data_IF_886092126958
#
_entry.id   IF_886092126958
#
_cell.length_a   1.000
_cell.length_b   1.000
_cell.length_c   1.000
_cell.angle_alpha   90.00
_cell.angle_beta   90.00
_cell.angle_gamma   90.00
#
_symmetry.space_group_name_H-M   'P 1'
#
loop_
_entity.id
_entity.type
_entity.pdbx_description
1 polymer ?
#
# COMPACT_ATOMS: atom_id res chain seq x y z
N UNK A 1 -18.76 -35.29 -15.52
CA UNK A 1 -18.19 -33.70 -15.19
C UNK A 1 -18.20 -33.47 -13.85
N UNK A 2 -17.20 -33.83 -13.61
CA UNK A 2 -16.03 -34.05 -12.05
C UNK A 2 -14.82 -33.80 -12.29
N UNK A 3 -14.75 -32.45 -12.69
CA UNK A 3 -13.38 -31.94 -12.80
C UNK A 3 -13.19 -30.62 -12.39
N UNK A 4 -14.52 -29.77 -11.51
CA UNK A 4 -14.42 -28.33 -11.27
C UNK A 4 -14.54 -28.16 -9.72
N UNK A 5 -14.93 -29.21 -8.68
CA UNK A 5 -14.86 -28.39 -7.49
C UNK A 5 -13.16 -28.55 -6.89
N UNK A 6 -12.13 -29.80 -7.89
CA UNK A 6 -10.96 -29.64 -6.56
C UNK A 6 -9.72 -28.15 -7.32
N UNK A 7 -10.25 -27.96 -8.43
CA UNK A 7 -9.51 -26.68 -9.18
C UNK A 7 -9.84 -25.33 -7.76
N UNK A 8 -11.09 -25.37 -7.73
CA UNK A 8 -11.61 -24.03 -6.83
C UNK A 8 -11.11 -24.49 -5.31
N UNK A 9 -10.91 -25.87 -4.97
CA UNK A 9 -10.12 -25.70 -3.48
C UNK A 9 -9.25 -25.89 -3.28
N UNK A 10 -8.71 -25.84 -4.89
CA UNK A 10 -6.91 -25.45 -4.60
C UNK A 10 -6.92 -24.00 -4.69
N UNK A 11 -7.51 -23.10 -5.54
CA UNK A 11 -7.41 -22.18 -4.98
C UNK A 11 -7.52 -21.35 -3.87
N UNK A 12 -8.91 -21.87 -3.43
CA UNK A 12 -9.18 -21.54 -1.71
C UNK A 12 -8.23 -22.14 -0.61
N UNK A 13 -7.41 -23.33 -0.98
CA UNK A 13 -6.00 -23.74 0.09
C UNK A 13 -4.89 -23.06 0.00
N UNK A 14 -4.72 -22.16 -1.33
CA UNK A 14 -3.74 -21.82 -1.86
C UNK A 14 -3.57 -20.25 -0.83
N UNK A 15 -5.05 -19.58 -0.80
CA UNK A 15 -5.20 -18.35 -0.03
C UNK A 15 -4.86 -18.74 1.49
N UNK A 16 -4.99 -20.03 1.77
CA UNK A 16 -5.25 -20.46 3.56
C UNK A 16 -3.62 -21.04 4.03
N UNK A 17 -2.59 -21.09 3.39
CA UNK A 17 -1.57 -21.17 3.82
C UNK A 17 -0.62 -20.53 4.80
N UNK A 18 -1.17 -19.97 4.73
CA UNK A 18 -0.29 -18.58 5.43
C UNK A 18 -1.14 -17.83 7.03
N UNK A 19 -2.34 -18.93 7.40
CA UNK A 19 -2.74 -18.01 8.31
C UNK A 19 -2.15 -18.96 9.95
N UNK A 20 -0.87 -17.71 10.06
CA UNK A 20 -0.59 -17.15 11.75
C UNK A 20 -1.32 -16.97 12.35
N UNK A 21 -2.02 -17.30 13.74
CA UNK A 21 -2.77 -16.15 14.48
C UNK A 21 -2.68 -14.65 14.95
N UNK A 22 -3.25 -14.37 14.83
CA UNK A 22 -3.63 -12.83 15.30
C UNK A 22 -2.75 -11.84 15.37
N UNK A 23 -1.78 -11.90 14.74
CA UNK A 23 -1.08 -10.25 14.51
C UNK A 23 -1.56 -9.15 13.50
N UNK A 24 -2.42 -8.22 13.71
CA UNK A 24 -1.92 -7.26 12.73
C UNK A 24 -1.09 -6.70 12.16
N UNK A 25 -0.82 -6.81 10.68
CA UNK A 25 0.20 -6.41 9.67
C UNK A 25 0.52 -4.99 10.35
N UNK A 26 2.25 -4.78 10.28
CA UNK A 26 2.87 -3.77 10.14
C UNK A 26 2.51 -2.52 8.83
N UNK A 27 2.82 -1.32 9.47
CA UNK A 27 2.71 -0.41 8.42
C UNK A 27 4.58 -0.37 8.10
N UNK A 28 5.25 -0.15 6.80
CA UNK A 28 6.55 0.34 6.31
C UNK A 28 6.57 2.04 6.18
N UNK A 29 6.66 2.74 6.98
CA UNK A 29 6.95 4.00 6.93
C UNK A 29 8.11 4.66 6.94
N UNK A 30 8.67 5.51 5.54
CA UNK A 30 9.95 5.81 5.62
C UNK A 30 10.57 6.34 6.86
N UNK A 31 9.80 7.01 7.53
CA UNK A 31 10.64 7.91 8.47
C UNK A 31 10.21 7.09 9.85
N UNK A 32 11.26 7.29 11.08
CA UNK A 32 11.86 6.26 12.30
C UNK A 32 11.40 7.28 13.10
N UNK A 33 10.76 7.86 14.28
CA UNK A 33 9.75 7.19 14.42
C UNK A 33 8.65 7.77 13.50
N UNK A 34 7.43 7.24 12.82
CA UNK A 34 6.43 8.01 12.06
C UNK A 34 5.79 8.84 12.75
N UNK A 35 5.19 10.32 12.03
CA UNK A 35 4.97 11.09 12.50
C UNK A 35 3.23 10.70 12.85
N UNK A 36 2.90 12.08 13.45
CA UNK A 36 0.91 11.60 13.63
C UNK A 36 0.37 10.88 12.64
N UNK A 37 0.40 9.91 11.79
CA UNK A 37 -0.10 9.49 10.66
C UNK A 37 -1.41 8.77 10.68
N UNK A 38 -2.07 9.34 10.02
CA UNK A 38 -3.78 8.59 9.77
C UNK A 38 -3.97 7.36 9.00
N UNK A 39 -4.09 6.09 9.05
CA UNK A 39 -4.15 4.98 8.07
C UNK A 39 -5.68 5.03 7.64
N UNK A 40 -6.20 5.47 6.51
CA UNK A 40 -7.30 5.21 5.98
C UNK A 40 -7.77 3.96 5.11
N UNK A 41 -8.79 3.51 5.73
CA UNK A 41 -9.17 2.34 5.07
C UNK A 41 -9.04 0.99 5.32
N UNK A 42 -8.24 0.83 6.32
CA UNK A 42 -7.54 -0.37 6.68
C UNK A 42 -6.97 -0.41 8.10
N UNK A 43 -7.22 -1.36 9.27
CA UNK A 43 -6.55 -1.76 10.24
C UNK A 43 -4.86 -2.38 10.22
N UNK A 44 -4.32 -1.57 10.97
CA UNK A 44 -3.00 -2.40 11.14
C UNK A 44 -2.33 -2.24 12.90
N UNK A 45 -1.46 -2.96 12.38
CA UNK A 45 -0.75 -2.94 14.06
C UNK A 45 -0.40 -1.38 14.67
N UNK A 46 -0.89 -1.54 15.45
CA UNK A 46 -0.84 0.11 16.16
C UNK A 46 0.93 0.15 16.56
N UNK A 47 1.21 1.61 16.38
CA UNK A 47 2.12 2.25 16.80
C UNK A 47 2.46 3.05 17.19
N UNK A 48 3.51 3.84 18.17
CA UNK A 48 3.29 5.12 18.21
C UNK A 48 3.30 6.51 17.53
N UNK A 49 2.32 7.26 17.25
CA UNK A 49 2.03 7.58 15.97
C UNK A 49 0.88 7.86 14.97
N UNK A 50 1.14 6.27 14.88
CA UNK A 50 0.50 5.56 13.73
C UNK A 50 -1.49 5.43 14.33
N UNK A 51 -2.27 6.22 13.43
CA UNK A 51 -3.81 5.82 13.81
C UNK A 51 -4.82 5.34 12.55
N UNK A 52 -5.64 4.13 13.21
CA UNK A 52 -6.42 3.59 11.63
C UNK A 52 -7.45 4.18 11.82
N UNK A 53 -8.19 4.41 10.78
CA UNK A 53 -9.31 4.34 10.85
C UNK A 53 -9.95 4.07 9.31
N UNK A 54 -10.62 2.81 9.66
CA UNK A 54 -10.97 1.69 9.05
C UNK A 54 -12.24 1.98 7.95
N UNK A 55 -12.89 2.64 8.97
CA UNK A 55 -14.79 3.86 8.43
C UNK A 55 -13.82 5.19 8.74
N UNK A 56 -13.20 6.00 8.41
CA UNK A 56 -12.64 7.64 8.32
C UNK A 56 -13.87 8.65 7.78
N UNK A 57 -13.85 9.47 8.57
CA UNK A 57 -14.52 10.73 8.52
C UNK A 57 -14.06 11.87 8.36
N UNK A 58 -14.60 13.16 7.74
CA UNK A 58 -13.63 14.40 7.94
C UNK A 58 -13.53 14.95 9.45
N UNK A 59 -14.34 14.39 10.16
CA UNK A 59 -14.38 15.00 11.84
C UNK A 59 -13.45 14.64 12.16
N UNK A 60 -13.70 13.27 12.16
CA UNK A 60 -12.03 12.48 12.72
C UNK A 60 -10.72 12.64 12.30
N UNK A 61 -10.43 12.97 11.22
CA UNK A 61 -9.24 13.62 10.48
C UNK A 61 -8.85 14.86 11.00
N UNK A 62 -9.78 16.13 10.86
CA UNK A 62 -9.96 17.17 11.56
C UNK A 62 -9.12 17.42 13.12
N UNK A 63 -9.78 16.25 14.02
CA UNK A 63 -9.83 15.96 15.39
C UNK A 63 -8.16 15.87 15.37
N UNK A 64 -7.69 14.81 14.19
CA UNK A 64 -6.43 13.98 14.50
C UNK A 64 -5.18 15.38 14.21
N UNK A 65 -5.61 16.17 13.06
CA UNK A 65 -5.02 16.56 12.25
C UNK A 65 -3.08 15.84 11.82
N UNK A 66 -3.75 15.10 11.14
CA UNK A 66 -2.57 14.10 10.89
C UNK A 66 -1.58 15.12 10.17
N UNK A 67 -0.43 14.87 10.31
CA UNK A 67 1.05 15.31 9.94
C UNK A 67 1.20 14.03 8.17
N UNK A 68 0.73 13.02 8.15
CA UNK A 68 0.74 12.07 7.03
C UNK A 68 -0.07 11.43 6.64
N UNK A 69 -0.38 10.98 5.65
CA UNK A 69 -1.49 10.03 5.35
C UNK A 69 -0.94 8.88 4.83
N UNK A 70 -1.77 7.68 5.07
CA UNK A 70 -1.69 6.10 4.37
C UNK A 70 -3.26 6.13 3.60
N UNK A 71 -2.87 4.97 2.74
CA UNK A 71 -4.26 4.67 2.12
C UNK A 71 -4.49 4.32 0.71
N UNK A 72 -5.41 3.74 -0.11
CA UNK A 72 -5.51 3.24 -0.91
C UNK A 72 -5.54 4.86 -2.06
N UNK A 73 -5.32 4.74 -3.28
CA UNK A 73 -5.26 6.09 -3.87
C UNK A 73 -6.65 6.86 -4.04
N UNK A 74 -8.21 6.08 -3.64
CA UNK A 74 -9.35 6.30 -4.18
C UNK A 74 -9.46 7.11 -2.53
N UNK A 75 -8.76 6.41 -1.68
CA UNK A 75 -9.04 7.48 0.26
C UNK A 75 -8.33 8.61 0.30
N UNK A 76 -6.83 8.89 -0.26
CA UNK A 76 -6.38 9.84 -1.01
C UNK A 76 -6.66 10.61 -1.42
N UNK A 77 -7.28 10.81 -2.78
CA UNK A 77 -8.20 11.31 -3.81
C UNK A 77 -9.54 11.99 -3.29
N UNK A 78 -10.38 11.56 -1.76
CA UNK A 78 -11.20 11.79 -1.49
C UNK A 78 -10.82 12.33 -0.45
N UNK A 79 -10.17 12.61 0.26
CA UNK A 79 -9.17 13.31 1.37
C UNK A 79 -8.82 14.91 0.33
N UNK A 80 -7.87 14.63 -0.66
CA UNK A 80 -7.70 16.21 -1.73
C UNK A 80 -9.08 16.56 -1.65
N UNK A 81 -10.04 16.21 -2.19
CA UNK A 81 -11.15 16.57 -2.79
C UNK A 81 -11.98 17.82 -1.88
N UNK A 82 -11.80 16.51 -0.52
CA UNK A 82 -12.29 17.33 0.25
C UNK A 82 -11.93 18.58 0.97
N UNK A 83 -10.41 18.59 1.17
CA UNK A 83 -9.37 19.61 1.20
C UNK A 83 -9.58 20.62 0.31
N UNK A 84 -9.68 20.75 -1.14
CA UNK A 84 -9.87 21.55 -1.81
C UNK A 84 -11.36 21.96 -2.26
N UNK A 85 -12.13 21.50 -1.67
CA UNK A 85 -13.33 21.94 -1.34
C UNK A 85 -13.64 22.86 0.12
N UNK A 86 -12.68 22.90 0.73
CA UNK A 86 -12.78 23.73 1.80
C UNK A 86 -13.38 23.11 3.10
N UNK A 87 -14.23 21.97 2.96
CA UNK A 87 -14.78 20.94 4.16
C UNK A 87 -13.47 20.57 5.16
N UNK A 88 -12.84 20.34 4.83
CA UNK A 88 -11.34 19.07 5.69
C UNK A 88 -10.09 20.48 5.73
N UNK A 89 -9.53 20.83 6.77
CA UNK A 89 -8.12 21.35 6.82
C UNK A 89 -7.28 20.56 7.23
N UNK A 90 -5.86 19.91 6.87
CA UNK A 90 -4.83 19.35 7.09
C UNK A 90 -3.90 20.54 7.60
N UNK A 91 -3.81 21.73 8.38
CA UNK A 91 -2.86 22.42 8.28
C UNK A 91 -1.69 21.55 8.52
N UNK A 92 -1.00 20.68 9.35
CA UNK A 92 -0.08 19.90 9.90
C UNK A 92 0.14 18.66 8.73
N UNK A 93 -0.38 18.82 7.54
CA UNK A 93 0.21 17.46 6.86
C UNK A 93 1.44 17.97 5.75
N UNK A 94 2.67 17.58 6.00
CA UNK A 94 3.72 17.80 5.96
C UNK A 94 5.05 16.80 5.26
N UNK A 95 4.11 15.51 5.84
CA UNK A 95 5.32 14.55 5.44
C UNK A 95 4.59 13.30 4.65
N UNK A 96 5.55 12.70 3.97
CA UNK A 96 5.23 11.17 2.97
C UNK A 96 3.98 10.74 3.16
N UNK A 97 3.37 10.66 1.60
CA UNK A 97 2.32 9.77 1.62
C UNK A 97 2.42 8.30 1.29
N UNK A 98 1.81 7.14 1.83
CA UNK A 98 1.61 6.05 1.88
C UNK A 98 0.51 5.61 0.94
N UNK A 99 1.02 4.91 -0.32
CA UNK A 99 -0.42 4.36 -1.09
C UNK A 99 -0.56 3.08 -0.96
N UNK A 100 -1.66 2.23 -0.74
CA UNK A 100 -1.74 0.88 -0.84
C UNK A 100 -2.27 0.59 -2.01
N UNK A 101 -1.38 -0.34 -2.56
CA UNK A 101 -2.17 -0.80 -4.02
C UNK A 101 -2.30 -2.46 -3.71
N UNK A 102 -3.39 -2.78 -4.00
CA UNK A 102 -3.62 -4.66 -4.28
C UNK A 102 -2.96 -5.20 -5.14
N UNK A 103 -2.20 -6.89 -5.23
CA UNK A 103 -0.92 -7.18 -5.75
C UNK A 103 -1.98 -7.37 -6.97
N UNK A 104 -3.06 -7.50 -7.59
CA UNK A 104 -3.66 -7.88 -8.50
C UNK A 104 -3.92 -6.63 -9.05
N UNK A 105 -3.86 -5.21 -8.85
CA UNK A 105 -3.59 -4.22 -9.60
C UNK A 105 -2.64 -3.62 -10.55
N UNK A 106 -2.52 -3.18 -11.24
CA UNK A 106 -1.16 -2.33 -12.01
C UNK A 106 -0.38 -1.91 -10.56
N UNK A 107 1.03 -1.83 -10.81
CA UNK A 107 1.26 -0.40 -9.39
C UNK A 107 1.20 1.20 -9.80
N UNK A 108 0.96 2.15 -8.85
CA UNK A 108 0.96 3.35 -9.15
C UNK A 108 1.59 3.82 -10.46
N UNK A 109 0.71 4.48 -11.52
CA UNK A 109 1.12 5.01 -12.57
C UNK A 109 1.46 6.90 -12.55
N UNK A 110 2.51 6.92 -13.22
CA UNK A 110 3.33 7.89 -13.48
C UNK A 110 2.37 9.26 -13.09
N UNK A 111 0.97 8.94 -13.79
CA UNK A 111 0.17 9.90 -13.90
C UNK A 111 -0.62 10.34 -13.04
N UNK A 112 -1.00 9.12 -11.89
CA UNK A 112 -1.42 9.11 -10.52
C UNK A 112 -0.75 9.48 -9.47
N UNK A 113 0.79 8.88 -9.58
CA UNK A 113 1.79 9.86 -8.37
C UNK A 113 1.72 11.47 -8.81
N UNK A 114 1.74 12.09 -10.09
CA UNK A 114 1.88 13.68 -10.66
C UNK A 114 0.17 13.77 -9.86
N UNK A 115 -0.73 13.38 -9.38
CA UNK A 115 -1.92 13.54 -9.31
C UNK A 115 -2.13 13.66 -7.90
N UNK A 116 -1.39 13.07 -6.97
CA UNK A 116 -1.10 13.07 -5.87
C UNK A 116 -0.32 14.47 -5.54
N UNK A 117 0.78 13.97 -6.34
CA UNK A 117 1.86 15.27 -6.00
C UNK A 117 0.93 16.65 -6.01
N UNK A 118 0.76 16.89 -7.21
CA UNK A 118 -0.50 18.33 -7.47
C UNK A 118 -1.19 18.39 -6.23
N UNK A 119 -1.70 17.40 -5.71
CA UNK A 119 -2.98 17.80 -4.68
C UNK A 119 -1.95 18.01 -3.22
N UNK A 120 -1.31 17.28 -2.67
CA UNK A 120 -0.70 17.32 -1.60
C UNK A 120 0.92 18.21 -1.19
N UNK A 121 1.52 18.32 -2.79
CA UNK A 121 2.81 18.85 -2.91
C UNK A 121 3.39 17.49 -1.68
N UNK A 122 3.65 16.22 -1.32
CA UNK A 122 4.72 15.64 -0.52
C UNK A 122 4.85 14.10 -1.09
N UNK A 123 6.25 13.77 -1.07
CA UNK A 123 6.47 12.74 -1.58
C UNK A 123 5.71 11.26 -1.26
N UNK A 124 5.31 10.65 -2.23
CA UNK A 124 4.55 9.59 -2.48
C UNK A 124 5.18 8.12 -2.69
N UNK A 125 4.82 7.35 -1.47
CA UNK A 125 5.41 5.84 -1.58
C UNK A 125 4.25 4.76 -1.66
N UNK A 126 4.93 3.54 -2.40
CA UNK A 126 4.05 2.72 -2.93
C UNK A 126 4.32 1.41 -1.95
N UNK A 127 2.72 1.21 -1.27
CA UNK A 127 2.94 -0.64 -0.98
C UNK A 127 1.44 -1.27 -1.29
N UNK A 128 2.74 -2.53 -1.58
CA UNK A 128 1.75 -3.68 -2.47
C UNK A 128 1.33 -4.29 -1.58
N UNK A 129 0.02 -4.52 -0.63
CA UNK A 129 -0.77 -5.18 0.05
C UNK A 129 -2.03 -6.00 -0.12
N UNK A 130 -1.92 -7.24 -0.04
CA UNK A 130 -3.02 -8.31 0.06
C UNK A 130 -4.41 -8.07 0.69
N UNK A 131 -4.77 -8.60 1.05
CA UNK A 131 -6.88 -8.15 1.05
C UNK A 131 -7.27 -8.33 2.71
N UNK A 132 -5.58 -9.32 3.22
CA UNK A 132 -5.64 -9.01 4.78
C UNK A 132 -4.61 -7.70 5.33
N UNK A 133 -4.40 -6.81 4.42
CA UNK A 133 -3.45 -5.18 4.29
C UNK A 133 -2.25 -5.81 4.78
N UNK A 134 -1.44 -7.09 4.53
CA UNK A 134 -0.78 -7.77 5.00
C UNK A 134 0.51 -7.25 3.53
N UNK A 135 1.74 -6.29 3.88
CA UNK A 135 2.55 -6.03 3.40
C UNK A 135 3.97 -7.21 2.51
N UNK A 136 3.59 -6.87 1.04
CA UNK A 136 3.93 -7.87 0.13
C UNK A 136 5.47 -7.93 -0.39
N UNK A 137 5.23 -5.76 -0.94
CA UNK A 137 6.56 -5.15 -1.06
C UNK A 137 6.32 -3.62 -1.12
N UNK A 138 7.59 -3.45 -1.28
CA UNK A 138 7.20 -1.83 -0.79
C UNK A 138 8.11 -0.86 -1.77
N UNK A 139 7.54 0.62 -2.29
CA UNK A 139 8.77 1.24 -2.64
C UNK A 139 9.71 2.12 -1.76
N UNK A 140 11.05 2.20 -2.10
CA UNK A 140 11.63 3.04 -1.04
C UNK A 140 12.00 4.78 -1.89
N UNK A 141 13.10 5.51 -1.42
CA UNK A 141 13.42 6.37 -1.41
C UNK A 141 14.36 6.45 -2.86
N UNK A 142 14.81 5.34 -3.64
CA UNK A 142 15.36 5.44 -4.95
C UNK A 142 14.32 5.44 -5.86
N UNK A 143 13.23 5.21 -5.65
CA UNK A 143 11.76 5.00 -6.63
C UNK A 143 12.45 4.24 -8.02
N UNK A 144 12.33 2.74 -7.67
CA UNK A 144 13.30 1.91 -8.46
C UNK A 144 12.93 0.59 -8.49
N UNK A 145 11.99 0.68 -8.23
CA UNK A 145 10.64 -0.84 -7.82
C UNK A 145 11.05 -0.75 -6.73
N UNK A 146 10.14 -2.23 -6.34
CA UNK A 146 9.86 -2.74 -4.88
C UNK A 146 10.55 -3.66 -4.07
N UNK A 147 11.17 -3.59 -2.49
CA UNK A 147 11.60 -4.44 -1.96
C UNK A 147 10.07 -5.17 -1.68
N UNK A 148 10.68 -6.35 -1.44
CA UNK A 148 9.98 -7.53 -0.83
C UNK A 148 10.18 -8.06 0.39
N UNK A 149 8.79 -7.85 0.89
CA UNK A 149 8.90 -8.56 2.37
C UNK A 149 9.29 -9.79 2.97
N UNK A 150 9.86 -9.81 3.60
CA UNK A 150 10.34 -11.34 4.57
C UNK A 150 9.25 -12.63 4.02
N UNK A 151 9.92 -13.14 2.87
CA UNK A 151 9.15 -14.55 2.59
C UNK A 151 8.33 -14.85 1.30
N UNK A 152 8.44 -12.82 1.11
CA UNK A 152 7.44 -13.07 -0.33
C UNK A 152 8.35 -13.49 -1.78
N UNK A 153 7.99 -14.34 -2.39
CA UNK A 153 8.47 -14.66 -3.56
C UNK A 153 8.42 -13.86 -4.89
N UNK A 154 8.90 -13.53 -5.88
CA UNK A 154 8.61 -12.64 -7.09
C UNK A 154 7.23 -13.28 -7.84
N UNK A 155 7.47 -14.55 -7.80
CA UNK A 155 6.03 -14.90 -8.39
C UNK A 155 4.55 -14.68 -7.57
N UNK A 156 4.69 -14.61 -6.61
CA UNK A 156 3.82 -14.38 -5.67
C UNK A 156 2.88 -12.72 -6.05
N UNK A 157 3.49 -12.46 -6.81
CA UNK A 157 3.50 -10.46 -7.01
C UNK A 157 3.57 -10.83 -8.90
N UNK A 158 3.57 -11.59 -9.67
CA UNK A 158 4.06 -11.67 -10.58
C UNK A 158 5.45 -10.47 -11.12
N UNK A 159 6.45 -11.07 -10.53
CA UNK A 159 7.79 -9.94 -10.43
C UNK A 159 8.77 -9.82 -10.70
N UNK A 160 9.55 -9.64 -11.93
CA UNK A 160 11.10 -10.19 -11.95
C UNK A 160 11.78 -9.78 -11.15
N UNK A 161 12.85 -9.77 -11.18
CA UNK A 161 13.82 -9.34 -10.10
C UNK A 161 14.48 -8.58 -10.61
N UNK A 162 15.30 -7.52 -10.07
CA UNK A 162 16.08 -6.49 -10.88
C UNK A 162 17.09 -6.72 -10.36
N UNK A 163 18.45 -6.66 -10.94
CA UNK A 163 20.18 -6.71 -11.19
C UNK A 163 20.36 -5.91 -10.14
N UNK A 164 21.11 -6.07 -9.11
CA UNK A 164 22.91 -5.11 -8.33
C UNK A 164 21.88 -4.35 -6.83
N UNK A 165 22.50 -4.37 -6.41
CA UNK A 165 22.12 -3.62 -4.97
C UNK A 165 21.34 -2.46 -5.51
N UNK A 166 20.22 -2.12 -4.31
CA UNK A 166 19.23 -1.01 -4.47
C UNK A 166 20.10 0.33 -4.20
N UNK A 167 19.99 1.40 -4.67
CA UNK A 167 20.55 2.51 -4.22
C UNK A 167 20.75 3.19 -2.91
N UNK A 168 19.25 2.78 -2.25
CA UNK A 168 19.00 2.71 -0.56
C UNK A 168 19.94 2.51 0.43
N UNK A 169 20.62 1.03 -0.37
CA UNK A 169 21.44 0.60 0.85
C UNK A 169 20.98 -0.90 1.62
N UNK A 170 19.54 -0.87 0.96
CA UNK A 170 18.95 -2.23 1.32
C UNK A 170 19.73 -3.20 1.42
N UNK A 171 19.49 -4.67 1.54
CA UNK A 171 19.66 -5.65 1.30
C UNK A 171 18.81 -6.53 0.75
N UNK A 172 17.51 -5.99 1.01
CA UNK A 172 16.71 -6.78 0.22
C UNK A 172 16.39 -6.74 -1.22
N UNK A 173 15.88 -8.31 -1.48
CA UNK A 173 15.98 -7.60 -3.15
C UNK A 173 14.76 -7.37 -3.77
N UNK A 174 14.68 -6.21 -5.12
CA UNK A 174 13.85 -5.59 -5.42
C UNK A 174 13.31 -5.92 -6.50
N UNK A 175 12.97 -5.89 -7.29
CA UNK A 175 11.76 -6.32 -8.05
C UNK A 175 11.20 -5.18 -8.88
N UNK A 176 11.02 -6.11 -9.97
CA UNK A 176 10.06 -4.79 -10.95
C UNK A 176 8.42 -5.90 -11.10
N UNK A 177 7.41 -4.98 -10.99
CA UNK A 177 6.10 -5.34 -10.96
C UNK A 177 5.91 -5.25 -12.52
N UNK A 178 5.48 -6.51 -12.64
CA UNK A 178 4.87 -6.95 -14.26
C UNK A 178 3.59 -6.72 -14.02
N UNK A 179 3.48 -5.57 -15.27
CA UNK A 179 1.68 -4.91 -15.07
C UNK A 179 1.35 -6.16 -15.42
N UNK A 180 -0.04 -6.42 -14.81
CA UNK A 180 -1.25 -7.85 -15.19
C UNK A 180 -0.94 -7.25 -16.14
N UNK A 181 -0.77 -8.87 -17.51
CA UNK A 181 -1.40 -8.74 -19.12
C UNK A 181 -2.80 -8.64 -19.05
N UNK A 182 -3.66 -7.60 -19.38
CA UNK A 182 -4.94 -7.66 -19.91
C UNK A 182 -5.46 -8.81 -20.23
N UNK A 183 -4.89 -9.92 -20.20
CA UNK A 183 -5.49 -11.25 -20.70
C UNK A 183 -5.44 -11.99 -19.66
N UNK A 184 -6.00 -11.76 -18.30
CA UNK A 184 -6.58 -11.99 -17.25
C UNK A 184 -7.93 -11.53 -16.98
N UNK A 185 -8.72 -10.89 -17.68
CA UNK A 185 -9.86 -10.63 -17.17
C UNK A 185 -10.84 -11.85 -18.54
N UNK A 186 -10.75 -13.08 -18.76
CA UNK A 186 -11.56 -14.17 -19.52
C UNK A 186 -11.48 -15.34 -18.99
N UNK A 187 -11.87 -16.11 -17.91
CA UNK A 187 -12.23 -17.25 -17.56
C UNK A 187 -13.56 -16.89 -16.30
#
# INVERSE_FOLDING_TARGET
MRLSLNLLRSAVESENAGAHPSELPSLEYPLFPPPRLAVLGAELRPSPGTHCFPYWSAPQLAQLQPMALAGSFEELANVARLEGDGVLLLRDLRYPLVVFTPPAAAPLSDERHDQLWRWFRLPVFEQIRNAAHQLLAWECEAHQGFHLSHGVLPSHLGAATLPGPCPCGAKEARVALLRPNALAASF
#
